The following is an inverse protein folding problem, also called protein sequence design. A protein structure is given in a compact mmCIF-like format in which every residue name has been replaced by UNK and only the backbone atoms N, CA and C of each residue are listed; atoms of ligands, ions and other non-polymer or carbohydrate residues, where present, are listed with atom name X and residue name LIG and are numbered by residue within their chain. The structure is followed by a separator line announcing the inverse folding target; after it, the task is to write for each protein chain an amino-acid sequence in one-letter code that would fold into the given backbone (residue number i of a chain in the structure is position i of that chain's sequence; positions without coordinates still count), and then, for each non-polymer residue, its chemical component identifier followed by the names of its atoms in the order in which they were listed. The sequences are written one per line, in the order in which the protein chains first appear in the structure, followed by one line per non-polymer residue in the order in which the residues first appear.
data_IF_743146579452
#
_entry.id   IF_743146579452
#
_cell.length_a   1.000
_cell.length_b   1.000
_cell.length_c   1.000
_cell.angle_alpha   90.00
_cell.angle_beta   90.00
_cell.angle_gamma   90.00
#
_symmetry.space_group_name_H-M   'P 1'
#
loop_
_entity.id
_entity.type
_entity.pdbx_description
1 polymer ?
#
# COMPACT_ATOMS: atom_id res chain seq x y z
N UNK A 1 -1.95 -3.23 -4.05
CA UNK A 1 -0.89 -2.02 -3.93
C UNK A 1 -0.44 -2.07 -2.02
N UNK A 2 0.03 -1.38 -2.09
CA UNK A 2 0.80 -0.95 -0.36
C UNK A 2 0.02 -0.29 0.12
N UNK A 3 0.73 -0.07 1.61
CA UNK A 3 -0.01 0.77 2.47
C UNK A 3 -0.33 1.80 2.42
N UNK A 4 0.31 3.09 2.03
CA UNK A 4 -0.29 4.52 1.52
C UNK A 4 -1.41 4.42 0.78
N UNK A 5 -1.39 3.97 -0.30
CA UNK A 5 -2.26 3.92 -1.06
C UNK A 5 -3.72 3.21 -0.77
N UNK A 6 -3.71 1.58 0.08
CA UNK A 6 -4.70 1.53 0.64
C UNK A 6 -5.43 2.60 2.20
N UNK A 7 -4.39 3.64 2.66
CA UNK A 7 -4.99 3.70 3.67
C UNK A 7 -5.70 5.46 2.66
N UNK A 8 -5.07 5.58 1.81
CA UNK A 8 -5.91 6.72 1.31
C UNK A 8 -7.30 6.65 0.90
N UNK A 9 -7.45 5.26 -0.06
CA UNK A 9 -8.91 4.85 -0.19
C UNK A 9 -9.87 4.57 0.93
N UNK A 10 -9.50 4.34 1.80
CA UNK A 10 -9.96 4.38 3.07
C UNK A 10 -10.00 5.14 4.35
N UNK A 11 -9.72 6.38 3.77
CA UNK A 11 -9.49 7.62 5.08
C UNK A 11 -10.57 8.14 5.28
N UNK A 12 -11.65 7.82 4.80
CA UNK A 12 -13.64 8.15 5.05
C UNK A 12 -13.77 7.77 6.50
N UNK A 13 -12.90 6.10 6.34
CA UNK A 13 -13.64 5.62 7.72
C UNK A 13 -12.29 5.23 9.30
N UNK A 14 -11.89 5.73 10.05
CA UNK A 14 -10.94 5.87 10.93
C UNK A 14 -10.39 4.03 11.27
N UNK A 15 -12.20 3.37 11.45
CA UNK A 15 -11.75 1.62 11.64
C UNK A 15 -11.35 1.01 10.48
N UNK A 16 -11.71 1.70 8.87
CA UNK A 16 -11.41 1.27 7.71
C UNK A 16 -9.91 0.82 7.46
N UNK A 17 -8.97 2.17 8.15
CA UNK A 17 -7.71 2.85 7.99
C UNK A 17 -6.93 1.42 9.09
N UNK A 18 -7.96 1.07 10.17
CA UNK A 18 -7.11 -0.12 10.72
C UNK A 18 -7.40 -1.45 10.15
N UNK A 19 -8.44 -1.67 9.87
CA UNK A 19 -8.53 -3.05 8.62
C UNK A 19 -7.66 -3.17 7.49
N UNK A 20 -7.55 -2.01 6.90
CA UNK A 20 -6.44 -2.30 5.70
C UNK A 20 -4.92 -2.68 6.39
N UNK A 21 -4.64 -1.76 7.16
CA UNK A 21 -3.84 -2.12 8.42
C UNK A 21 -3.19 -3.44 8.70
N UNK A 22 -4.42 -4.02 9.03
CA UNK A 22 -4.27 -5.57 9.81
C UNK A 22 -4.52 -6.57 8.74
N UNK A 23 -5.14 -6.35 7.80
CA UNK A 23 -5.45 -7.28 6.60
C UNK A 23 -4.28 -8.21 5.98
N UNK A 24 -3.27 -7.63 5.90
CA UNK A 24 -2.06 -8.32 5.50
C UNK A 24 -1.37 -9.03 6.76
N UNK A 25 -1.77 -9.17 8.35
CA UNK A 25 -1.17 -9.38 9.34
C UNK A 25 -1.97 -10.89 10.20
N UNK A 26 -3.15 -10.72 9.63
CA UNK A 26 -4.17 -11.44 10.44
C UNK A 26 -4.92 -12.64 9.46
N UNK A 27 -5.04 -13.50 10.04
CA UNK A 27 -5.71 -15.13 9.53
C UNK A 27 -6.98 -14.75 9.50
N UNK A 28 -7.82 -15.15 8.84
CA UNK A 28 -9.30 -15.29 8.58
C UNK A 28 -10.04 -15.66 9.89
N UNK A 29 -9.56 -16.30 10.72
CA UNK A 29 -10.32 -16.65 12.17
C UNK A 29 -9.70 -15.49 13.21
N UNK A 30 -8.65 -14.97 13.25
CA UNK A 30 -8.38 -13.66 13.82
C UNK A 30 -9.43 -12.70 13.07
N UNK A 31 -9.76 -12.36 11.98
CA UNK A 31 -10.51 -11.49 11.56
C UNK A 31 -11.83 -11.24 11.79
N UNK A 32 -12.20 -12.52 12.51
CA UNK A 32 -13.33 -13.11 12.52
C UNK A 32 -14.40 -12.31 13.76
N UNK A 33 -12.55 -12.01 14.87
CA UNK A 33 -12.88 -11.82 16.29
C UNK A 33 -13.08 -9.91 16.02
N UNK A 34 -12.68 -9.47 15.29
CA UNK A 34 -12.36 -7.93 14.73
C UNK A 34 -13.86 -7.44 15.40
N UNK A 35 -13.82 -5.98 15.56
CA UNK A 35 -15.07 -5.02 15.72
C UNK A 35 -15.58 -5.17 14.44
N UNK A 36 -16.73 -5.17 13.85
CA UNK A 36 -17.62 -5.10 12.49
C UNK A 36 -16.86 -3.92 11.43
N UNK A 37 -17.06 -2.92 11.97
CA UNK A 37 -16.46 -1.51 11.24
C UNK A 37 -14.64 -2.06 10.81
N UNK A 38 -14.08 -2.77 11.52
CA UNK A 38 -12.19 -2.90 11.37
C UNK A 38 -12.40 -3.91 10.17
N UNK A 39 -13.50 -5.24 10.42
CA UNK A 39 -13.79 -6.19 9.29
C UNK A 39 -14.18 -5.63 7.81
N UNK A 40 -15.15 -4.58 7.67
CA UNK A 40 -15.41 -3.69 6.38
C UNK A 40 -13.95 -3.19 5.93
N UNK A 41 -13.10 -2.79 6.87
CA UNK A 41 -12.13 -2.34 6.05
C UNK A 41 -11.06 -3.09 5.79
N UNK A 42 -11.28 -4.35 6.41
CA UNK A 42 -10.20 -5.83 5.94
C UNK A 42 -10.78 -6.19 4.57
N UNK A 43 -12.36 -6.25 4.35
CA UNK A 43 -12.69 -6.18 2.83
C UNK A 43 -12.76 -5.51 2.37
N UNK A 44 -12.51 -3.88 2.42
CA UNK A 44 -12.21 -2.80 1.50
C UNK A 44 -10.80 -3.25 0.95
N UNK A 45 -9.48 -3.90 1.51
CA UNK A 45 -8.53 -4.05 1.21
C UNK A 45 -8.38 -5.02 0.27
N UNK A 46 -8.95 -6.13 0.64
CA UNK A 46 -9.06 -7.60 -0.34
C UNK A 46 -9.59 -6.85 -1.34
N UNK A 47 -10.72 -6.15 -1.43
CA UNK A 47 -11.55 -5.64 -2.82
C UNK A 47 -10.71 -4.57 -3.58
N UNK A 48 -10.00 -4.11 -2.87
CA UNK A 48 -9.59 -2.99 -3.58
C UNK A 48 -7.76 -3.95 -4.32
N UNK A 49 -7.66 -4.94 -3.55
CA UNK A 49 -6.39 -5.59 -4.08
C UNK A 49 -7.20 -6.59 -5.46
N UNK A 50 -8.07 -7.54 -5.01
CA UNK A 50 -8.68 -8.23 -5.69
C UNK A 50 -9.16 -7.17 -7.46
N UNK A 51 -9.49 -6.06 -6.92
CA UNK A 51 -9.51 -4.88 -8.37
C UNK A 51 -7.99 -4.49 -9.07
N UNK A 52 -7.66 -4.07 -8.64
CA UNK A 52 -5.84 -3.75 -8.46
C UNK A 52 -5.22 -4.90 -9.32
N UNK A 53 -4.82 -6.36 -9.24
CA UNK A 53 -4.84 -7.88 -9.55
C UNK A 53 -5.27 -7.99 -11.13
N UNK A 54 -6.74 -7.55 -10.84
CA UNK A 54 -7.60 -7.86 -12.74
C UNK A 54 -7.15 -6.78 -13.61
N UNK A 55 -6.85 -5.45 -12.88
CA UNK A 55 -6.66 -4.15 -13.67
C UNK A 55 -6.16 -4.13 -15.14
N UNK A 56 -6.30 -3.79 -16.40
CA UNK A 56 -5.40 -3.84 -17.43
C UNK A 56 -4.48 -3.15 -17.00
N UNK A 57 -4.35 -2.11 -17.03
CA UNK A 57 -3.00 -1.27 -16.50
C UNK A 57 -2.09 -1.51 -15.78
N UNK A 58 -2.33 -2.11 -14.81
CA UNK A 58 -1.91 -3.09 -13.46
C UNK A 58 -1.04 -3.93 -14.40
N UNK A 59 -1.96 -4.47 -15.04
CA UNK A 59 -1.07 -5.99 -15.49
C UNK A 59 0.10 -5.69 -17.21
N UNK A 60 -0.46 -4.93 -17.58
CA UNK A 60 0.81 -4.08 -18.20
C UNK A 60 1.89 -3.71 -17.79
N UNK A 61 1.71 -3.00 -16.76
CA UNK A 61 2.62 -2.38 -15.82
C UNK A 61 3.52 -3.71 -15.13
N UNK A 62 2.80 -4.82 -14.94
CA UNK A 62 3.38 -5.61 -14.38
C UNK A 62 4.71 -6.83 -15.07
N UNK A 63 3.89 -6.82 -16.53
CA UNK A 63 4.29 -7.45 -17.68
C UNK A 63 5.58 -6.52 -17.97
N UNK A 64 5.84 -5.67 -17.82
CA UNK A 64 6.94 -4.33 -18.28
C UNK A 64 8.44 -5.27 -17.33
N UNK A 65 7.64 -5.23 -16.03
CA UNK A 65 8.80 -5.42 -14.81
C UNK A 65 9.04 -6.90 -15.18
N UNK A 66 8.43 -7.96 -15.31
CA UNK A 66 8.64 -9.44 -15.49
C UNK A 66 9.91 -10.32 -16.16
N UNK A 67 10.38 -9.38 -17.12
CA UNK A 67 11.92 -9.59 -17.35
C UNK A 67 12.79 -9.89 -16.36
N UNK A 68 12.74 -8.93 -15.66
CA UNK A 68 13.53 -8.72 -14.15
C UNK A 68 13.41 -9.13 -12.87
N UNK A 69 12.11 -9.52 -12.61
CA UNK A 69 11.20 -9.29 -11.45
C UNK A 69 11.19 -10.93 -11.34
N UNK A 70 10.65 -11.24 -12.63
CA UNK A 70 9.64 -12.76 -12.11
C UNK A 70 8.21 -12.88 -11.50
N UNK A 71 8.12 -13.17 -11.00
CA UNK A 71 6.68 -13.76 -10.27
C UNK A 71 6.63 -12.37 -9.28
N UNK A 72 7.72 -11.58 -8.52
CA UNK A 72 8.13 -10.63 -8.19
C UNK A 72 7.01 -8.97 -8.69
N UNK A 73 6.98 -9.03 -9.84
CA UNK A 73 6.98 -7.45 -10.60
C UNK A 73 5.38 -6.79 -9.97
N UNK A 74 4.87 -8.09 -9.74
CA UNK A 74 2.84 -7.32 -9.43
C UNK A 74 3.68 -6.45 -7.78
N UNK A 75 4.54 -7.24 -7.09
CA UNK A 75 5.12 -6.96 -5.51
C UNK A 75 5.49 -5.46 -5.86
N UNK A 76 6.62 -5.38 -6.50
CA UNK A 76 6.46 -4.01 -7.25
C UNK A 76 6.44 -3.35 -7.32
N UNK A 77 5.72 -3.22 -8.68
CA UNK A 77 3.97 -2.78 -8.58
C UNK A 77 3.53 -1.50 -7.25
N UNK A 78 3.39 -2.43 -6.77
CA UNK A 78 2.66 -2.04 -5.05
C UNK A 78 3.53 -1.20 -4.44
N UNK A 79 4.45 -1.50 -4.39
CA UNK A 79 5.52 -0.28 -3.54
C UNK A 79 5.76 0.86 -5.10
N UNK A 80 5.90 0.61 -5.98
CA UNK A 80 6.18 1.79 -6.87
C UNK A 80 4.88 2.54 -6.83
N UNK A 81 3.66 2.00 -6.64
CA UNK A 81 2.40 2.68 -6.93
C UNK A 81 2.01 3.32 -5.42
N UNK A 82 2.90 3.22 -4.10
CA UNK A 82 2.64 4.50 -3.32
C UNK A 82 4.21 5.51 -3.18
N UNK A 83 4.96 5.09 -4.24
CA UNK A 83 5.68 6.39 -4.61
C UNK A 83 5.14 7.06 -5.20
N UNK A 84 4.58 6.49 -6.36
CA UNK A 84 4.02 7.47 -7.72
C UNK A 84 2.33 8.38 -6.74
N UNK A 85 2.39 7.86 -5.66
CA UNK A 85 0.78 8.56 -4.94
C UNK A 85 1.69 9.39 -4.27
N UNK A 86 2.79 9.27 -3.75
CA UNK A 86 3.53 10.73 -3.32
C UNK A 86 3.97 11.50 -4.35
N UNK A 87 4.62 11.43 -4.95
CA UNK A 87 4.90 12.18 -6.90
C UNK A 87 3.91 13.01 -7.18
N UNK A 88 2.93 12.60 -6.98
CA UNK A 88 1.32 12.72 -7.89
C UNK A 88 0.63 13.71 -6.69
N UNK A 89 0.55 13.59 -5.48
CA UNK A 89 0.42 13.97 -4.54
C UNK A 89 -1.18 15.24 -4.82
N UNK A 90 -0.85 16.08 -5.25
CA UNK A 90 -1.30 17.47 -5.22
C UNK A 90 -2.66 17.15 -6.67
N UNK A 91 -2.34 15.97 -7.24
CA UNK A 91 -3.30 15.90 -8.16
C UNK A 91 -4.37 14.97 -7.53
N UNK A 92 -4.51 14.27 -6.44
CA UNK A 92 -5.44 13.51 -5.85
C UNK A 92 -5.92 13.82 -4.64
N UNK A 93 -5.42 15.16 -3.67
CA UNK A 93 -6.15 15.29 -2.78
C UNK A 93 -5.31 16.82 -2.46
N UNK A 94 -6.08 17.48 -1.71
CA UNK A 94 -6.03 19.23 -1.80
C UNK A 94 -5.27 19.10 -0.35
N UNK A 95 -5.58 17.98 0.51
CA UNK A 95 -4.78 18.32 2.00
C UNK A 95 -3.29 17.81 1.45
N UNK A 96 -2.63 18.88 2.07
CA UNK A 96 -1.08 18.21 2.57
C UNK A 96 -0.42 16.69 2.87
N UNK A 97 0.02 16.32 1.84
CA UNK A 97 0.91 15.14 2.23
C UNK A 97 1.54 14.55 3.95
N UNK A 98 1.58 15.19 4.24
CA UNK A 98 2.24 15.50 5.72
C UNK A 98 1.19 15.51 6.91
N UNK A 99 -0.10 16.38 6.44
CA UNK A 99 -1.45 16.37 7.55
C UNK A 99 -2.14 15.37 7.39
N UNK A 100 -2.20 13.83 5.80
CA UNK A 100 -2.81 13.24 6.18
C UNK A 100 -2.34 12.14 6.23
N UNK A 101 -0.62 12.22 6.72
CA UNK A 101 0.11 11.00 7.01
C UNK A 101 -0.13 11.09 8.69
N UNK A 102 0.13 11.95 9.05
CA UNK A 102 0.08 12.01 10.67
C UNK A 102 -1.20 12.32 11.21
N UNK A 103 -2.47 12.22 9.91
CA UNK A 103 -4.05 11.50 10.68
C UNK A 103 -3.67 9.85 10.35
N UNK A 104 -3.35 9.68 9.54
CA UNK A 104 -2.96 7.71 9.73
C UNK A 104 -2.53 7.74 10.83
N UNK A 105 -1.06 7.68 11.33
CA UNK A 105 -0.39 7.70 12.18
C UNK A 105 -1.40 7.67 13.77
N UNK A 106 -1.80 9.01 13.41
CA UNK A 106 -2.95 9.16 14.89
C UNK A 106 -4.11 8.06 14.97
N UNK A 107 -4.65 7.43 13.96
CA UNK A 107 -5.47 6.49 13.80
C UNK A 107 -5.08 5.57 14.22
N UNK A 108 -3.66 4.98 13.50
CA UNK A 108 -3.15 3.72 13.85
C UNK A 108 -2.35 3.52 15.28
N UNK A 109 -2.10 4.49 16.07
CA UNK A 109 -1.82 4.90 17.66
C UNK A 109 -3.09 4.57 18.60
N UNK A 110 -4.28 5.56 17.73
CA UNK A 110 -5.60 4.82 18.49
C UNK A 110 -5.90 3.85 18.94
N UNK A 111 -6.38 3.23 17.99
CA UNK A 111 -6.50 1.88 17.84
C UNK A 111 -5.75 0.84 18.04
N UNK A 112 -4.41 1.22 18.82
CA UNK A 112 -2.97 0.33 18.83
C UNK A 112 -3.07 -0.97 19.30
N UNK A 113 -4.32 -1.11 20.54
CA UNK A 113 -4.71 -2.33 21.34
C UNK A 113 -5.44 -3.50 20.70
N UNK A 114 -5.92 -2.94 19.55
CA UNK A 114 -6.82 -3.82 18.92
C UNK A 114 -5.53 -4.52 17.22
N UNK A 115 -4.57 -4.15 17.71
CA UNK A 115 -3.70 -4.67 16.45
C UNK A 115 -2.83 -5.88 17.31
N UNK A 116 -2.19 -6.97 16.38
CA UNK A 116 -1.80 -7.70 16.90
C UNK A 116 -0.42 -7.52 17.63
N UNK A 117 -0.01 -7.91 18.48
CA UNK A 117 1.45 -7.73 19.36
C UNK A 117 2.31 -6.97 19.23
N UNK A 118 2.88 -7.94 17.97
CA UNK A 118 3.84 -7.88 16.92
C UNK A 118 3.92 -6.55 16.15
N UNK A 119 2.45 -5.85 16.14
CA UNK A 119 2.44 -4.65 15.29
C UNK A 119 2.57 -3.92 16.25
N UNK A 120 1.60 -3.78 17.67
CA UNK A 120 1.98 -2.81 18.62
C UNK A 120 3.32 -2.63 19.12
N UNK A 121 3.82 -3.34 19.04
CA UNK A 121 5.38 -2.90 19.36
C UNK A 121 6.17 -2.31 18.83
N UNK A 122 6.06 -2.56 17.27
CA UNK A 122 6.82 -1.81 15.94
C UNK A 122 6.09 -0.74 16.01
N UNK A 123 4.89 -0.48 16.07
CA UNK A 123 4.08 0.98 15.15
C UNK A 123 4.67 2.08 15.96
N UNK A 124 4.89 2.37 17.26
CA UNK A 124 5.77 3.62 17.81
C UNK A 124 7.22 3.96 16.69
N UNK A 125 8.03 2.94 16.72
CA UNK A 125 9.40 2.99 15.48
C UNK A 125 8.89 3.07 13.98
N UNK A 126 7.79 2.59 13.59
CA UNK A 126 7.49 3.04 12.28
C UNK A 126 7.01 4.57 12.24
N UNK A 127 6.33 4.94 13.02
CA UNK A 127 5.77 6.25 12.89
C UNK A 127 6.83 7.59 13.07
N UNK A 128 7.32 7.17 14.34
CA UNK A 128 8.85 8.15 14.67
C UNK A 128 9.68 8.20 13.35
N UNK A 129 9.70 6.63 13.18
CA UNK A 129 11.14 6.64 11.75
C UNK A 129 10.34 7.00 10.32
N UNK A 130 9.04 8.00 10.46
CA UNK A 130 8.45 8.60 8.78
C UNK A 130 8.35 7.23 7.73
N UNK A 131 7.79 6.42 8.10
CA UNK A 131 7.58 4.93 7.43
C UNK A 131 6.87 5.66 6.14
N UNK A 132 5.52 6.19 6.64
CA UNK A 132 5.10 6.26 5.11
C UNK A 132 5.84 7.48 4.35
N UNK A 133 5.93 7.93 5.36
CA UNK A 133 7.26 9.35 3.93
C UNK A 133 8.11 8.67 3.11
N UNK A 134 9.06 7.71 3.77
CA UNK A 134 10.29 6.85 3.38
C UNK A 134 9.97 6.05 2.05
N UNK A 135 8.37 6.20 1.83
CA UNK A 135 8.12 5.80 0.45
C UNK A 135 8.37 6.99 -0.93
N UNK A 136 8.14 8.20 -0.56
CA UNK A 136 8.58 9.55 -1.65
C UNK A 136 9.94 9.42 -1.62
N UNK A 137 11.37 8.28 -1.58
CA UNK A 137 12.79 8.50 -1.73
C UNK A 137 12.98 7.59 -2.46
N UNK A 138 14.12 7.09 -2.75
CA UNK A 138 14.22 6.44 -3.30
C UNK A 138 14.84 5.37 -2.37
N UNK A 139 15.54 5.62 -1.54
CA UNK A 139 16.43 5.11 0.04
C UNK A 139 15.00 4.47 0.58
N UNK A 140 13.97 5.15 0.71
CA UNK A 140 12.95 4.97 1.88
C UNK A 140 12.45 3.44 0.79
N UNK A 141 12.38 3.38 -0.61
CA UNK A 141 11.85 2.37 -1.45
C UNK A 141 13.21 1.43 -1.77
N UNK A 142 14.35 1.71 -1.28
CA UNK A 142 15.66 0.15 -1.45
C UNK A 142 15.29 -0.31 0.35
N UNK A 143 14.53 0.22 1.00
CA UNK A 143 14.87 0.11 2.36
C UNK A 143 13.78 -1.08 2.34
N UNK A 144 12.41 -0.54 1.95
CA UNK A 144 11.34 -1.37 1.70
C UNK A 144 11.72 -2.63 1.03
N UNK A 145 12.22 -2.57 0.14
CA UNK A 145 12.40 -4.01 -0.66
C UNK A 145 13.53 -5.07 -0.07
N UNK A 146 14.62 -4.32 0.45
CA UNK A 146 15.05 -5.18 1.48
C UNK A 146 14.64 -6.06 2.62
N UNK A 147 13.40 -5.29 2.82
CA UNK A 147 12.99 -5.72 3.80
C UNK A 147 11.86 -6.75 2.97
N UNK A 148 11.64 -7.12 2.34
CA UNK A 148 10.73 -7.95 1.41
C UNK A 148 11.45 -9.00 0.98
N UNK A 149 12.75 -8.92 0.55
CA UNK A 149 13.56 -9.79 0.19
C UNK A 149 13.60 -10.89 1.29
N UNK A 150 13.66 -10.41 3.11
CA UNK A 150 14.34 -11.38 3.80
C UNK A 150 12.78 -12.48 3.76
N UNK A 151 11.79 -12.25 3.19
CA UNK A 151 10.73 -12.41 3.43
C UNK A 151 10.19 -13.62 2.12
N UNK A 152 11.18 -13.37 1.30
CA UNK A 152 10.55 -14.32 -0.34
C UNK A 152 11.78 -15.21 -0.30
N UNK A 153 10.99 -16.25 -1.29
CA UNK A 153 11.66 -17.49 -1.59
C UNK A 153 13.07 -17.21 -2.78
N UNK A 154 12.68 -16.28 -3.25
CA UNK A 154 13.69 -16.10 -4.60
C UNK A 154 14.03 -14.10 -4.64
N UNK A 155 14.98 -14.03 -3.23
CA UNK A 155 15.21 -12.86 -3.36
C UNK A 155 16.02 -11.77 -4.46
N UNK A 156 17.01 -12.46 -4.98
CA UNK A 156 17.10 -12.04 -6.46
C UNK A 156 16.77 -11.69 -7.17
N UNK A 157 15.32 -12.16 -7.20
CA UNK A 157 14.35 -11.35 -8.27
C UNK A 157 14.07 -10.17 -7.56
N UNK A 158 14.55 -9.32 -6.63
CA UNK A 158 14.37 -7.90 -6.22
C UNK A 158 15.78 -7.20 -6.56
N UNK A 159 16.72 -7.54 -7.25
CA UNK A 159 17.89 -7.00 -7.16
C UNK A 159 17.83 -6.18 -8.73
N UNK A 160 18.57 -4.85 -8.51
CA UNK A 160 18.19 -3.77 -9.41
C UNK A 160 16.82 -3.41 -9.94
N UNK A 161 15.90 -3.34 -8.31
CA UNK A 161 14.11 -2.90 -8.71
C UNK A 161 14.68 -1.13 -8.67
N UNK A 162 15.78 -0.69 -8.40
CA UNK A 162 15.88 0.94 -8.36
C UNK A 162 16.29 1.00 -9.93
N UNK A 163 16.97 0.20 -10.35
CA UNK A 163 17.22 0.89 -11.87
C UNK A 163 16.11 0.30 -12.37
N UNK A 164 15.23 -0.61 -12.30
CA UNK A 164 13.94 -0.73 -13.20
C UNK A 164 13.12 0.98 -13.01
N UNK A 165 12.80 1.62 -11.47
CA UNK A 165 11.91 2.06 -11.25
C UNK A 165 12.71 3.88 -12.03
N UNK A 166 13.87 4.15 -12.12
CA UNK A 166 13.95 4.52 -13.03
C UNK A 166 13.94 4.28 -14.37
N UNK A 167 14.62 3.17 -15.08
CA UNK A 167 14.48 3.10 -16.16
C UNK A 167 12.88 2.73 -16.72
N UNK A 168 11.88 3.11 -16.26
CA UNK A 168 10.84 2.73 -16.71
C UNK A 168 9.77 3.76 -15.83
N UNK A 169 10.36 4.80 -15.05
CA UNK A 169 9.64 5.82 -14.33
C UNK A 169 8.80 6.65 -15.00
N UNK A 170 8.42 6.95 -16.49
CA UNK A 170 7.40 8.17 -16.88
C UNK A 170 6.63 6.83 -17.15
N UNK A 171 6.47 5.70 -17.52
CA UNK A 171 5.71 4.37 -18.10
C UNK A 171 5.07 4.54 -16.76
N UNK A 172 5.40 3.85 -15.70
CA UNK A 172 4.90 3.86 -14.40
C UNK A 172 4.31 4.66 -13.87
N UNK A 173 4.39 5.49 -13.97
CA UNK A 173 3.63 6.74 -13.66
C UNK A 173 2.80 7.12 -14.13
N UNK A 174 2.41 7.11 -15.80
CA UNK A 174 1.70 6.99 -16.79
C UNK A 174 0.52 6.00 -16.16
N UNK A 175 0.90 4.60 -16.02
CA UNK A 175 0.17 3.40 -16.14
C UNK A 175 -0.79 3.82 -14.27
N UNK A 176 0.25 4.37 -13.53
CA UNK A 176 -0.32 4.92 -12.02
C UNK A 176 -1.61 6.05 -12.06
N UNK A 177 -0.91 6.92 -13.08
CA UNK A 177 -2.77 7.84 -13.04
C UNK A 177 -3.50 7.60 -14.10
N UNK A 178 -3.67 6.43 -15.15
CA UNK A 178 -4.21 5.68 -15.78
C UNK A 178 -5.21 4.90 -14.73
N UNK A 179 -4.72 4.53 -13.77
CA UNK A 179 -4.83 3.32 -12.92
C UNK A 179 -6.08 4.07 -11.56
N UNK A 180 -5.09 4.97 -11.46
CA UNK A 180 -5.47 5.34 -9.80
C UNK A 180 -7.15 6.14 -10.10
N UNK A 181 -7.48 6.92 -10.75
CA UNK A 181 -8.90 7.31 -10.53
C UNK A 181 -9.92 6.44 -10.40
N UNK A 182 -9.57 5.13 -11.46
CA UNK A 182 -10.43 4.00 -11.30
C UNK A 182 -10.57 3.26 -10.44
N UNK A 183 -9.29 2.93 -9.24
CA UNK A 183 -9.45 2.03 -8.26
C UNK A 183 -10.26 3.35 -7.13
N UNK A 184 -9.75 4.84 -7.03
CA UNK A 184 -10.18 5.78 -6.28
C UNK A 184 -11.94 5.67 -6.65
N UNK A 185 -12.62 5.72 -7.83
CA UNK A 185 -13.86 5.52 -8.08
C UNK A 185 -14.57 4.55 -7.18
N UNK A 186 -13.63 2.97 -7.60
CA UNK A 186 -14.09 1.68 -6.95
C UNK A 186 -14.77 1.60 -5.62
N UNK A 187 -13.38 2.41 -5.00
CA UNK A 187 -13.14 2.41 -3.48
C UNK A 187 -14.21 3.33 -2.91
N UNK A 188 -14.70 4.51 -3.30
CA UNK A 188 -15.64 5.27 -3.61
C UNK A 188 -16.49 5.01 -3.34
N UNK A 189 -17.55 4.12 -4.60
CA UNK A 189 -18.58 3.51 -4.40
C UNK A 189 -18.85 2.03 -3.76
N UNK A 190 -17.61 1.62 -2.89
CA UNK A 190 -17.58 0.88 -2.53
C UNK A 190 -18.28 0.90 -0.87
N UNK A 191 -19.65 -0.46 -1.06
CA UNK A 191 -20.56 -0.64 0.12
C UNK A 191 -20.15 -2.35 0.71
N UNK A 192 -19.86 -2.65 1.96
CA UNK A 192 -19.96 -3.66 2.27
C UNK A 192 -21.18 -4.49 2.72
N UNK A 193 -20.33 -5.36 2.01
CA UNK A 193 -21.29 -6.78 1.34
C UNK A 193 -21.68 -7.49 2.48
#
# INVERSE_FOLDING_TARGET
MNFLAHFFLAKREPAWVVGNFVADYLRNAEIAELPEAVRAGVALHRSVDAFTDRHPVVRQCAQRLFPFHGKYAPVVIDVFFDFFLIHNWERYSEEPFDVFVQKMYDILLEYREMLPQGLQERLPRMVSGGWLHSYGHIQGLEYAFLRLQSRMSKPEQLQGVIDSHHRYFDATNQDFNDFFPEVIAFASDWQVR
#
